data_IF_085476193585
#
_entry.id   IF_085476193585
#
_cell.length_a   1.000
_cell.length_b   1.000
_cell.length_c   1.000
_cell.angle_alpha   90.00
_cell.angle_beta   90.00
_cell.angle_gamma   90.00
#
_symmetry.space_group_name_H-M   'P 1'
#
loop_
_entity.id
_entity.type
_entity.pdbx_description
1 polymer ?
#
# COMPACT_ATOMS: atom_id res chain seq x y z
N UNK A 1 -7.71 -57.01 -10.22
CA UNK A 1 -7.14 -56.75 -9.17
C UNK A 1 -5.31 -56.78 -10.50
N UNK A 2 -4.19 -55.89 -9.66
CA UNK A 2 -4.47 -54.89 -8.99
C UNK A 2 -2.82 -54.14 -9.21
N UNK A 3 -2.80 -52.84 -9.25
CA UNK A 3 -1.52 -51.88 -8.68
C UNK A 3 -0.76 -52.58 -9.56
N UNK A 4 0.11 -51.16 -10.38
CA UNK A 4 0.12 -50.00 -10.49
C UNK A 4 1.65 -49.58 -10.18
N UNK A 5 2.68 -49.62 -11.17
CA UNK A 5 4.03 -48.58 -11.34
C UNK A 5 3.59 -47.32 -12.05
N UNK A 6 3.65 -46.81 -10.82
CA UNK A 6 3.83 -45.12 -11.41
C UNK A 6 5.21 -45.20 -11.39
N UNK A 7 5.66 -44.87 -13.02
CA UNK A 7 6.85 -44.72 -13.70
C UNK A 7 7.03 -43.19 -13.87
N UNK A 8 6.13 -42.28 -13.23
CA UNK A 8 6.48 -40.58 -13.61
C UNK A 8 6.33 -40.22 -12.35
N UNK A 9 6.77 -39.11 -12.25
CA UNK A 9 6.81 -37.95 -10.67
C UNK A 9 7.82 -38.37 -10.09
N UNK A 10 8.94 -38.62 -9.98
CA UNK A 10 10.06 -38.09 -9.05
C UNK A 10 11.36 -37.43 -10.17
N UNK A 11 10.92 -36.42 -10.59
CA UNK A 11 12.03 -35.44 -10.61
C UNK A 11 12.33 -34.73 -9.48
N UNK A 12 13.50 -35.07 -9.14
CA UNK A 12 14.24 -34.41 -8.46
C UNK A 12 14.37 -32.82 -7.86
N UNK A 13 13.46 -32.37 -6.92
CA UNK A 13 13.39 -31.02 -6.41
C UNK A 13 14.86 -30.73 -6.03
N UNK A 14 15.90 -30.42 -6.81
CA UNK A 14 17.05 -29.56 -6.38
C UNK A 14 17.04 -28.41 -6.59
N UNK A 15 16.49 -28.25 -4.60
CA UNK A 15 16.78 -27.08 -4.49
C UNK A 15 18.36 -26.57 -4.49
N UNK A 16 18.22 -25.58 -5.47
CA UNK A 16 19.82 -24.99 -5.85
C UNK A 16 19.70 -23.91 -5.06
N UNK A 17 20.45 -24.35 -4.03
CA UNK A 17 21.55 -23.60 -2.70
C UNK A 17 21.99 -22.29 -3.96
N UNK A 18 21.61 -21.42 -3.52
CA UNK A 18 22.38 -20.02 -4.05
C UNK A 18 23.26 -19.45 -3.11
N UNK A 19 24.46 -19.26 -3.07
CA UNK A 19 25.16 -19.08 -2.01
C UNK A 19 25.86 -17.06 -2.59
N UNK A 20 25.09 -16.44 -1.83
CA UNK A 20 25.24 -15.14 -1.79
C UNK A 20 26.40 -14.70 -0.39
N UNK A 21 27.89 -14.69 -1.52
CA UNK A 21 29.29 -14.92 -0.81
C UNK A 21 29.22 -13.06 -0.32
N UNK A 22 29.05 -12.86 1.06
CA UNK A 22 29.31 -11.28 1.70
C UNK A 22 30.70 -11.88 1.72
N UNK A 23 31.71 -11.04 1.35
CA UNK A 23 33.33 -10.91 1.99
C UNK A 23 32.98 -10.34 2.57
N UNK A 24 33.48 -10.52 4.03
CA UNK A 24 33.92 -9.64 4.83
C UNK A 24 34.31 -10.59 6.37
N UNK A 25 35.28 -11.49 6.84
CA UNK A 25 34.99 -12.54 7.61
C UNK A 25 34.25 -13.02 7.53
N UNK A 26 33.81 -14.81 6.61
CA UNK A 26 33.99 -15.63 6.73
C UNK A 26 32.57 -16.23 7.30
N UNK A 27 31.37 -15.68 6.84
CA UNK A 27 30.10 -16.50 6.93
C UNK A 27 29.50 -16.31 5.40
N UNK A 28 29.06 -17.67 4.75
CA UNK A 28 29.12 -18.10 3.77
C UNK A 28 27.54 -18.60 4.29
N UNK A 29 26.53 -17.32 4.28
CA UNK A 29 25.53 -17.65 4.20
C UNK A 29 24.27 -18.11 2.61
N UNK A 30 24.21 -19.09 2.69
CA UNK A 30 23.86 -20.22 1.65
C UNK A 30 22.19 -19.77 2.01
N UNK A 31 22.03 -19.35 0.65
CA UNK A 31 20.41 -18.75 1.14
C UNK A 31 20.03 -20.04 0.13
N UNK A 32 18.64 -20.87 0.43
CA UNK A 32 18.09 -21.30 -0.37
C UNK A 32 16.63 -20.59 -1.02
N UNK A 33 16.95 -20.81 -2.30
CA UNK A 33 15.86 -19.94 -3.00
C UNK A 33 14.76 -21.19 -3.18
N UNK A 34 13.42 -20.64 -2.52
CA UNK A 34 12.48 -20.94 -2.84
C UNK A 34 12.01 -21.53 -3.74
N UNK A 35 11.97 -22.69 -4.89
CA UNK A 35 11.34 -23.23 -6.22
C UNK A 35 12.07 -22.25 -7.25
N UNK A 36 12.75 -22.93 -7.93
CA UNK A 36 13.07 -22.03 -9.22
C UNK A 36 11.78 -22.12 -10.07
N UNK A 37 10.97 -22.45 -10.24
CA UNK A 37 9.48 -22.33 -11.18
C UNK A 37 9.42 -20.99 -11.46
N UNK A 38 9.84 -20.77 -12.99
CA UNK A 38 9.34 -19.42 -13.31
C UNK A 38 10.66 -18.58 -13.42
N UNK A 39 12.06 -18.71 -12.86
CA UNK A 39 12.85 -17.54 -12.81
C UNK A 39 12.26 -16.94 -11.47
N UNK A 40 12.28 -17.27 -10.60
CA UNK A 40 11.91 -16.61 -9.06
C UNK A 40 12.97 -17.22 -8.31
N UNK A 41 13.11 -16.37 -7.60
CA UNK A 41 13.93 -16.45 -6.03
C UNK A 41 13.49 -15.89 -4.60
N UNK A 42 13.38 -16.65 -3.48
CA UNK A 42 12.97 -15.65 -2.70
C UNK A 42 14.19 -15.88 -1.31
N UNK A 43 14.50 -14.59 -0.39
CA UNK A 43 15.19 -14.95 -0.05
C UNK A 43 15.26 -14.49 1.58
N UNK A 44 15.06 -15.75 2.41
CA UNK A 44 15.05 -15.31 3.76
C UNK A 44 15.99 -14.82 5.24
N UNK A 45 15.88 -14.06 5.71
CA UNK A 45 16.65 -13.61 6.33
C UNK A 45 18.25 -13.05 5.66
N UNK A 46 18.50 -12.47 5.18
CA UNK A 46 18.73 -11.85 4.35
C UNK A 46 19.70 -10.52 4.84
N UNK A 47 20.76 -10.28 5.11
CA UNK A 47 21.47 -8.94 5.10
C UNK A 47 22.76 -8.47 4.47
N UNK A 48 22.14 -7.29 4.49
CA UNK A 48 23.38 -5.84 3.25
C UNK A 48 23.41 -5.13 4.18
N UNK A 49 24.57 -5.07 4.54
CA UNK A 49 24.49 -3.88 5.15
C UNK A 49 25.04 -2.89 4.44
N UNK A 50 25.89 -2.57 3.86
CA UNK A 50 26.73 -1.44 3.16
C UNK A 50 26.88 -2.12 1.76
N UNK A 51 27.43 -1.47 0.46
CA UNK A 51 27.81 -1.54 -0.97
C UNK A 51 28.94 -2.66 -0.63
N UNK A 52 30.03 -2.77 0.06
CA UNK A 52 30.72 -3.63 -0.22
C UNK A 52 30.45 -5.22 -0.10
N UNK A 53 29.44 -4.99 0.85
CA UNK A 53 28.77 -6.40 1.14
C UNK A 53 27.54 -6.93 -0.49
N UNK A 54 27.68 -6.14 -0.87
CA UNK A 54 26.85 -6.15 -2.34
C UNK A 54 27.67 -6.53 -3.68
N UNK A 55 28.66 -5.54 -3.72
CA UNK A 55 29.97 -6.03 -4.67
C UNK A 55 30.55 -7.69 -4.55
N UNK A 56 30.61 -7.80 -3.37
CA UNK A 56 31.35 -9.14 -2.80
C UNK A 56 30.17 -10.10 -3.27
N UNK A 57 28.84 -9.54 -3.29
CA UNK A 57 27.70 -10.84 -3.60
C UNK A 57 27.44 -10.76 -5.00
N UNK A 58 27.29 -12.56 -5.17
CA UNK A 58 26.65 -12.51 -6.56
C UNK A 58 25.41 -13.19 -6.41
N UNK A 59 24.29 -12.20 -6.91
CA UNK A 59 23.01 -12.49 -7.09
C UNK A 59 22.86 -13.74 -8.31
N UNK A 60 21.80 -14.26 -7.86
CA UNK A 60 21.54 -15.16 -9.18
C UNK A 60 20.63 -15.22 -10.18
N UNK A 61 21.04 -15.31 -11.34
CA UNK A 61 19.96 -15.33 -12.37
C UNK A 61 18.47 -15.37 -12.58
N UNK A 62 18.10 -14.52 -12.26
CA UNK A 62 16.58 -14.53 -12.02
C UNK A 62 15.69 -13.54 -12.60
N UNK A 63 14.73 -13.53 -12.76
CA UNK A 63 13.70 -12.01 -13.14
C UNK A 63 13.25 -11.84 -12.00
N UNK A 64 12.79 -12.52 -11.13
CA UNK A 64 12.21 -12.16 -9.83
C UNK A 64 13.01 -12.93 -8.93
N UNK A 65 13.03 -11.56 -7.62
CA UNK A 65 13.87 -11.78 -6.76
C UNK A 65 13.40 -10.93 -5.50
N UNK A 66 13.16 -11.30 -4.22
CA UNK A 66 12.72 -10.49 -3.38
C UNK A 66 12.95 -11.47 -2.06
N UNK A 67 13.01 -10.68 -1.19
CA UNK A 67 13.38 -10.60 0.31
C UNK A 67 13.02 -10.59 1.51
N UNK A 68 12.45 -11.58 2.43
CA UNK A 68 11.41 -11.56 3.14
C UNK A 68 12.76 -11.70 4.50
N UNK A 69 12.19 -10.63 5.70
CA UNK A 69 12.87 -10.40 6.24
C UNK A 69 14.12 -10.26 6.53
N UNK A 70 15.41 -9.66 7.49
CA UNK A 70 16.77 -9.87 7.82
C UNK A 70 16.76 -8.37 7.95
N UNK A 71 17.79 -8.23 7.01
CA UNK A 71 18.17 -6.10 6.96
C UNK A 71 18.93 -5.47 5.66
N UNK A 72 18.47 -4.96 4.85
CA UNK A 72 18.71 -4.76 3.65
C UNK A 72 18.96 -2.97 3.74
N UNK A 73 19.90 -2.61 4.21
CA UNK A 73 20.54 -1.22 4.63
C UNK A 73 19.10 0.04 3.60
N UNK A 74 19.85 -0.35 2.16
CA UNK A 74 19.54 0.89 1.25
C UNK A 74 19.34 -0.02 0.37
N UNK A 75 18.26 0.47 -1.00
CA UNK A 75 18.27 0.29 -2.19
C UNK A 75 19.23 1.11 -2.74
N UNK A 76 20.31 1.15 -2.86
CA UNK A 76 21.33 2.08 -3.51
C UNK A 76 21.58 1.76 -5.17
N UNK A 77 22.51 2.52 -5.50
CA UNK A 77 22.66 2.67 -7.00
C UNK A 77 23.63 1.12 -7.47
N UNK A 78 24.38 1.19 -6.25
CA UNK A 78 25.33 -0.34 -6.64
C UNK A 78 24.35 -1.63 -6.20
N UNK A 79 23.56 -1.17 -5.58
CA UNK A 79 22.85 -2.45 -5.35
C UNK A 79 21.31 -2.64 -6.50
N UNK A 80 21.41 -1.72 -6.83
CA UNK A 80 20.45 -1.96 -7.83
C UNK A 80 20.94 -2.04 -9.48
N UNK A 81 22.02 -1.99 -9.77
CA UNK A 81 23.27 -2.27 -10.81
C UNK A 81 23.17 -3.87 -10.89
N UNK A 82 23.35 -4.50 -9.81
CA UNK A 82 23.65 -5.75 -9.48
C UNK A 82 22.31 -6.63 -9.76
N UNK A 83 21.13 -5.73 -9.12
CA UNK A 83 19.70 -6.95 -9.27
C UNK A 83 19.58 -6.49 -11.52
N UNK A 84 20.19 -5.61 -11.35
CA UNK A 84 20.37 -5.05 -13.55
C UNK A 84 20.95 -6.21 -13.30
N UNK A 85 22.24 -6.21 -13.27
CA UNK A 85 23.23 -7.43 -13.49
C UNK A 85 22.76 -8.88 -13.94
N UNK A 86 21.94 -9.49 -12.40
CA UNK A 86 21.16 -10.77 -12.47
C UNK A 86 20.04 -10.46 -13.35
N UNK A 87 19.47 -9.57 -13.99
CA UNK A 87 18.89 -10.11 -15.16
C UNK A 87 16.95 -9.68 -14.08
N UNK A 88 17.08 -9.24 -13.10
CA UNK A 88 16.23 -9.08 -11.83
C UNK A 88 15.44 -7.64 -12.82
N UNK A 89 14.09 -8.05 -12.75
CA UNK A 89 12.67 -7.43 -13.41
C UNK A 89 11.94 -6.63 -12.37
N UNK A 90 11.01 -7.69 -11.04
CA UNK A 90 11.02 -7.37 -10.43
C UNK A 90 11.04 -7.89 -9.16
N UNK A 91 10.84 -6.83 -8.02
CA UNK A 91 11.78 -6.93 -7.15
C UNK A 91 10.29 -6.98 -5.65
N UNK A 92 10.62 -7.65 -4.56
CA UNK A 92 9.76 -7.48 -3.82
C UNK A 92 10.54 -7.73 -2.17
N UNK A 93 10.38 -6.89 -1.39
CA UNK A 93 10.96 -7.02 0.10
C UNK A 93 10.03 -6.69 1.13
N UNK A 94 9.60 -7.53 2.37
CA UNK A 94 9.05 -7.36 3.33
C UNK A 94 9.55 -7.53 4.54
N UNK A 95 10.01 -7.01 5.22
CA UNK A 95 10.52 -6.58 6.65
C UNK A 95 12.09 -6.43 7.10
N UNK A 96 12.73 -5.99 5.74
CA UNK A 96 13.89 -5.85 5.28
C UNK A 96 14.11 -4.69 5.92
N UNK A 97 13.89 -3.80 6.63
CA UNK A 97 14.29 -2.64 7.71
C UNK A 97 14.62 -1.27 6.18
N UNK A 98 14.48 -1.53 5.46
CA UNK A 98 15.09 -0.52 4.03
C UNK A 98 14.20 0.84 4.80
N UNK A 99 15.45 1.96 5.01
CA UNK A 99 15.01 3.49 4.74
C UNK A 99 15.19 4.27 4.00
N UNK A 100 15.92 4.12 3.08
CA UNK A 100 16.12 4.79 1.61
C UNK A 100 16.24 3.86 0.82
N UNK A 101 16.09 4.58 -0.56
CA UNK A 101 15.58 4.12 -1.81
C UNK A 101 16.06 5.13 -2.88
N UNK A 102 17.13 4.42 -3.73
CA UNK A 102 17.23 4.91 -4.76
C UNK A 102 16.30 4.15 -5.89
N UNK A 103 15.61 5.04 -7.21
CA UNK A 103 15.03 4.24 -7.56
C UNK A 103 15.57 3.34 -8.40
N UNK A 104 15.41 2.38 -9.26
CA UNK A 104 15.90 0.93 -9.82
C UNK A 104 15.51 1.64 -11.17
N UNK A 105 16.18 2.11 -12.33
CA UNK A 105 15.83 2.16 -13.50
C UNK A 105 15.57 1.27 -14.34
N UNK A 106 15.72 -0.15 -14.18
CA UNK A 106 15.10 -1.30 -14.83
C UNK A 106 14.06 -2.13 -14.11
N UNK A 107 14.03 -1.96 -13.24
CA UNK A 107 13.03 -2.49 -12.40
C UNK A 107 11.83 -2.12 -12.75
N UNK A 108 10.80 -3.19 -13.91
CA UNK A 108 9.19 -2.67 -13.51
C UNK A 108 8.34 -3.09 -12.30
N UNK A 109 8.57 -3.83 -11.61
CA UNK A 109 7.86 -4.04 -10.91
C UNK A 109 8.36 -3.90 -8.82
N UNK A 110 8.27 -3.00 -8.33
CA UNK A 110 8.86 -2.72 -6.73
C UNK A 110 7.89 -2.56 -5.96
N UNK A 111 7.76 -4.08 -4.94
CA UNK A 111 7.53 -3.60 -3.60
C UNK A 111 8.33 -3.98 -3.11
N UNK A 112 7.60 -3.44 -1.64
CA UNK A 112 8.76 -2.74 -0.60
C UNK A 112 7.66 -2.36 0.29
N UNK A 113 7.02 -3.67 0.19
CA UNK A 113 5.93 -3.28 1.94
C UNK A 113 6.22 -3.68 3.26
N UNK A 114 6.42 -2.71 4.14
CA UNK A 114 6.43 -3.17 5.54
C UNK A 114 7.90 -3.02 5.43
N UNK A 115 8.39 -1.71 5.32
CA UNK A 115 9.82 -1.56 5.72
C UNK A 115 9.84 -0.40 6.62
N UNK A 116 11.40 0.46 6.65
CA UNK A 116 11.46 1.84 7.27
C UNK A 116 11.34 3.14 6.56
N UNK A 117 11.29 2.87 4.97
CA UNK A 117 11.43 3.76 4.26
C UNK A 117 10.84 5.17 4.70
N UNK A 118 12.01 6.48 4.97
CA UNK A 118 11.68 7.56 5.03
C UNK A 118 12.05 8.33 3.70
N UNK A 119 13.14 7.98 2.75
CA UNK A 119 13.56 8.61 1.46
C UNK A 119 13.29 8.26 0.45
N UNK A 120 12.93 8.73 -0.63
CA UNK A 120 13.13 8.13 -1.77
C UNK A 120 13.80 9.54 -2.75
N UNK A 121 14.88 8.75 -3.53
CA UNK A 121 15.64 9.43 -4.61
C UNK A 121 14.80 9.02 -6.11
N UNK A 122 14.38 9.89 -7.01
CA UNK A 122 14.00 10.18 -8.52
C UNK A 122 15.15 10.87 -8.51
N UNK A 123 16.33 10.59 -9.68
CA UNK A 123 16.63 11.50 -10.54
C UNK A 123 15.89 11.95 -12.35
N UNK A 124 15.67 13.26 -12.18
CA UNK A 124 14.86 13.26 -13.36
C UNK A 124 15.56 13.27 -14.74
N UNK A 125 16.26 12.80 -14.75
CA UNK A 125 17.21 13.09 -15.69
C UNK A 125 17.11 11.29 -16.39
N UNK A 126 17.02 10.45 -15.66
CA UNK A 126 16.86 9.02 -15.89
C UNK A 126 15.23 8.01 -16.33
N UNK A 127 15.29 7.54 -17.63
CA UNK A 127 13.91 6.82 -18.20
C UNK A 127 13.87 5.68 -17.26
N UNK A 128 12.59 5.65 -16.02
CA UNK A 128 12.20 4.74 -15.43
C UNK A 128 11.97 3.47 -16.55
N UNK A 129 11.71 1.93 -16.08
CA UNK A 129 11.33 0.98 -16.73
C UNK A 129 10.12 0.58 -15.98
N UNK A 130 9.88 1.26 -14.42
CA UNK A 130 9.22 0.75 -13.42
C UNK A 130 7.23 0.92 -13.78
N UNK A 131 6.44 0.04 -13.83
CA UNK A 131 4.83 0.12 -14.26
C UNK A 131 4.37 -0.48 -12.98
N UNK A 132 4.72 -1.27 -11.69
CA UNK A 132 4.03 -1.32 -10.68
C UNK A 132 5.30 -0.75 -9.44
N UNK A 133 4.43 0.32 -8.70
CA UNK A 133 5.11 0.17 -7.37
C UNK A 133 4.27 0.32 -6.04
N UNK A 134 4.62 -0.47 -5.31
CA UNK A 134 4.27 -0.71 -3.66
C UNK A 134 5.07 -0.35 -3.07
N UNK A 135 4.86 0.68 -2.31
CA UNK A 135 5.15 0.94 -0.60
C UNK A 135 4.86 1.35 0.62
N UNK A 136 3.72 0.64 0.43
CA UNK A 136 2.51 -0.03 1.31
C UNK A 136 3.22 -0.13 3.17
N UNK A 137 2.62 0.65 4.26
CA UNK A 137 3.03 0.38 5.46
C UNK A 137 4.54 0.65 5.65
N UNK A 138 4.96 1.89 5.32
CA UNK A 138 6.37 2.82 5.37
C UNK A 138 6.38 3.76 6.29
N UNK A 139 7.15 4.59 6.25
CA UNK A 139 7.41 5.98 7.17
C UNK A 139 7.41 7.35 5.80
N UNK A 140 7.07 6.93 5.38
CA UNK A 140 6.93 8.35 4.05
C UNK A 140 6.06 9.21 5.00
N UNK A 141 6.66 10.44 4.93
CA UNK A 141 5.65 11.94 4.79
C UNK A 141 5.21 12.50 4.07
N UNK A 142 5.57 12.42 3.11
CA UNK A 142 5.89 13.60 1.68
C UNK A 142 5.34 12.57 0.67
N UNK A 143 5.07 13.02 -0.54
CA UNK A 143 5.05 12.66 -2.01
C UNK A 143 6.45 12.70 -2.06
N UNK A 144 7.61 11.62 -2.82
CA UNK A 144 8.96 11.63 -3.80
C UNK A 144 8.22 12.23 -5.17
N UNK A 145 9.42 12.11 -5.71
CA UNK A 145 9.37 12.71 -7.22
C UNK A 145 8.79 12.25 -8.38
N UNK A 146 7.43 11.16 -8.18
CA UNK A 146 6.54 10.12 -8.26
C UNK A 146 6.65 10.76 -10.13
N UNK A 147 6.55 11.93 -10.22
CA UNK A 147 6.45 12.46 -11.47
C UNK A 147 7.11 12.41 -12.82
N UNK A 148 8.41 11.91 -12.67
CA UNK A 148 9.23 10.84 -13.42
C UNK A 148 9.03 9.82 -14.02
N UNK A 149 8.37 9.24 -13.14
CA UNK A 149 7.54 7.86 -13.37
C UNK A 149 6.63 7.92 -14.07
N UNK A 150 6.69 8.22 -15.96
CA UNK A 150 5.88 8.34 -16.59
C UNK A 150 5.27 6.77 -17.16
N UNK A 151 6.16 6.11 -16.93
CA UNK A 151 5.87 4.69 -17.31
C UNK A 151 4.89 3.62 -16.15
N UNK A 152 4.57 4.42 -14.83
CA UNK A 152 3.60 3.79 -14.00
C UNK A 152 1.95 3.93 -14.34
N UNK A 153 2.07 2.47 -13.92
CA UNK A 153 0.64 2.16 -14.17
C UNK A 153 -0.40 2.26 -12.82
N UNK A 154 0.05 2.12 -11.31
CA UNK A 154 -0.46 1.79 -10.57
C UNK A 154 0.74 2.19 -9.06
N UNK A 155 0.44 3.08 -8.34
CA UNK A 155 1.34 3.77 -7.17
C UNK A 155 0.22 3.47 -5.87
N UNK A 156 1.02 3.14 -5.05
CA UNK A 156 0.53 2.37 -3.27
C UNK A 156 1.54 2.88 -2.57
N UNK A 157 0.80 3.81 -2.02
CA UNK A 157 1.80 4.43 -0.94
C UNK A 157 0.43 3.94 0.69
N UNK A 158 -0.06 3.29 0.91
CA UNK A 158 -1.33 3.00 1.83
C UNK A 158 -0.49 3.01 2.91
N UNK A 159 -1.17 3.14 3.71
CA UNK A 159 -0.58 3.19 5.40
C UNK A 159 0.86 3.54 5.67
N UNK A 160 0.92 5.00 5.48
CA UNK A 160 2.04 5.55 5.53
C UNK A 160 1.73 6.75 6.40
N UNK A 161 2.84 7.80 6.45
CA UNK A 161 2.72 9.00 7.46
C UNK A 161 2.65 10.58 6.79
N UNK A 162 1.71 10.25 4.98
CA UNK A 162 1.83 11.73 4.21
C UNK A 162 0.69 12.60 4.67
N UNK A 163 0.85 13.59 5.40
CA UNK A 163 0.46 14.92 5.62
C UNK A 163 -0.28 15.76 4.10
N UNK A 164 0.55 16.07 3.43
CA UNK A 164 0.05 16.71 2.17
C UNK A 164 0.17 16.61 0.86
N UNK A 165 -0.79 16.62 0.00
CA UNK A 165 -0.56 15.93 -1.33
C UNK A 165 -1.44 16.84 -2.37
N UNK A 166 -0.42 17.33 -3.16
CA UNK A 166 -0.85 18.44 -4.17
C UNK A 166 -1.25 17.21 -5.59
N UNK A 167 -2.25 17.30 -5.93
CA UNK A 167 -3.01 16.66 -7.17
C UNK A 167 -1.94 16.57 -8.53
N UNK A 168 -1.73 18.01 -8.50
CA UNK A 168 -0.94 18.24 -9.73
C UNK A 168 0.46 17.38 -10.31
N UNK A 169 1.02 16.35 -8.87
CA UNK A 169 2.38 15.77 -9.33
C UNK A 169 2.25 14.59 -10.12
N UNK A 170 0.74 14.29 -9.97
CA UNK A 170 0.00 13.16 -10.93
C UNK A 170 -0.03 13.22 -11.89
N UNK A 171 -0.59 14.67 -12.67
CA UNK A 171 -1.42 15.29 -14.10
C UNK A 171 -0.15 14.72 -15.03
N UNK A 172 0.78 14.68 -14.54
CA UNK A 172 2.24 13.98 -15.72
C UNK A 172 2.61 12.86 -16.18
N UNK A 173 1.65 12.05 -15.39
CA UNK A 173 2.01 10.80 -15.45
C UNK A 173 0.68 10.33 -15.96
N UNK A 174 1.31 9.93 -17.40
CA UNK A 174 0.06 9.59 -18.55
C UNK A 174 -0.84 8.30 -18.46
N UNK A 175 0.15 7.39 -17.91
CA UNK A 175 -0.04 6.03 -17.88
C UNK A 175 -0.89 5.49 -16.12
N UNK A 176 -1.02 6.24 -15.34
CA UNK A 176 -1.06 6.30 -14.16
C UNK A 176 -2.59 6.11 -13.77
N UNK A 177 -2.87 4.44 -13.92
CA UNK A 177 -4.40 3.95 -13.39
C UNK A 177 -4.92 3.60 -12.96
N UNK A 178 -3.78 3.41 -11.12
CA UNK A 178 -4.55 3.17 -9.70
C UNK A 178 -3.52 4.23 -8.97
N UNK A 179 -4.34 5.19 -8.13
CA UNK A 179 -3.83 5.72 -7.21
C UNK A 179 -4.07 5.47 -5.83
N UNK A 180 -3.34 4.84 -5.07
CA UNK A 180 -3.75 4.27 -3.84
C UNK A 180 -3.17 5.18 -2.32
N UNK A 181 -3.74 5.87 -1.76
CA UNK A 181 -3.02 6.86 -0.82
C UNK A 181 -3.97 6.57 0.59
N UNK A 182 -4.29 5.23 1.06
CA UNK A 182 -5.13 5.18 2.28
C UNK A 182 -4.28 4.98 3.55
N UNK A 183 -4.76 5.51 4.77
CA UNK A 183 -4.53 5.20 5.58
C UNK A 183 -3.50 5.83 5.94
N UNK A 184 -3.51 6.97 4.99
CA UNK A 184 -2.49 8.16 5.52
C UNK A 184 -2.96 9.31 6.41
N UNK A 185 -1.85 10.58 6.34
CA UNK A 185 -2.46 11.38 7.61
C UNK A 185 -3.17 12.87 6.18
N UNK A 186 -3.63 12.50 5.83
CA UNK A 186 -3.92 13.67 4.41
C UNK A 186 -5.38 14.18 4.96
N UNK A 187 -4.70 15.80 4.78
CA UNK A 187 -5.98 16.80 5.48
C UNK A 187 -6.61 17.83 4.41
N UNK A 188 -5.70 17.56 3.15
CA UNK A 188 -6.31 17.97 1.84
C UNK A 188 -5.63 17.86 0.82
N UNK A 189 -6.26 17.48 -0.33
CA UNK A 189 -5.96 16.81 -1.52
C UNK A 189 -6.75 17.20 -2.90
N UNK A 190 -5.83 18.25 -3.38
CA UNK A 190 -6.36 19.24 -4.31
C UNK A 190 -4.98 19.39 -5.16
N UNK A 191 -5.44 20.34 -6.07
CA UNK A 191 -5.09 21.16 -6.88
C UNK A 191 -3.94 22.53 -6.46
N UNK A 192 -2.71 22.35 -6.66
CA UNK A 192 -2.07 23.79 -5.81
C UNK A 192 -2.45 24.95 -7.11
N UNK A 193 -3.11 24.55 -8.53
CA UNK A 193 -3.84 26.26 -9.42
C UNK A 193 -4.95 25.20 -10.22
N UNK A 194 -5.32 26.05 -9.86
CA UNK A 194 -6.65 25.80 -11.52
C UNK A 194 -7.27 24.21 -11.43
N UNK A 195 -7.69 23.86 -12.07
CA UNK A 195 -8.06 22.46 -12.57
C UNK A 195 -7.16 21.43 -13.02
N UNK A 196 -6.77 20.55 -12.43
CA UNK A 196 -6.15 19.25 -12.54
C UNK A 196 -6.86 18.31 -12.92
N UNK A 197 -5.95 17.38 -14.36
CA UNK A 197 -7.17 16.06 -15.00
C UNK A 197 -5.79 15.68 -14.68
N UNK A 198 -6.27 14.06 -14.52
CA UNK A 198 -5.84 12.75 -14.19
C UNK A 198 -6.49 11.71 -15.91
N UNK A 199 -5.96 11.89 -16.93
CA UNK A 199 -7.12 11.60 -18.03
C UNK A 199 -6.80 9.79 -17.87
N UNK A 200 -6.14 9.11 -16.84
CA UNK A 200 -5.89 7.67 -17.38
C UNK A 200 -6.06 6.83 -16.20
N UNK A 201 -6.64 7.78 -15.06
CA UNK A 201 -6.98 7.45 -13.38
C UNK A 201 -8.63 6.65 -13.25
N UNK A 202 -8.69 5.77 -13.29
CA UNK A 202 -9.36 4.60 -12.87
C UNK A 202 -9.83 4.04 -11.94
N UNK A 203 -9.07 4.40 -10.87
CA UNK A 203 -8.87 3.70 -9.24
C UNK A 203 -8.43 4.95 -8.37
N UNK A 204 -8.86 5.67 -7.32
CA UNK A 204 -8.74 6.96 -6.65
C UNK A 204 -8.86 5.89 -5.15
N UNK A 205 -7.78 5.60 -4.33
CA UNK A 205 -8.49 5.41 -2.60
C UNK A 205 -7.51 6.35 -1.48
N UNK A 206 -8.73 7.04 -1.10
CA UNK A 206 -8.29 7.92 -0.24
C UNK A 206 -8.60 7.91 0.96
N UNK A 207 -9.01 6.72 1.35
CA UNK A 207 -9.91 6.18 2.27
C UNK A 207 -8.78 5.84 3.38
N UNK A 208 -9.47 6.18 5.13
CA UNK A 208 -8.70 6.40 6.12
C UNK A 208 -7.53 7.91 6.29
N UNK A 209 -8.12 8.68 5.86
CA UNK A 209 -7.17 9.92 6.07
C UNK A 209 -8.14 10.83 7.20
N UNK A 210 -8.29 12.17 6.78
CA UNK A 210 -8.19 13.04 7.61
C UNK A 210 -8.93 14.32 6.42
N UNK A 211 -9.38 13.82 5.36
CA UNK A 211 -10.31 14.79 4.15
C UNK A 211 -11.45 15.25 5.01
N UNK A 212 -11.39 16.67 5.24
CA UNK A 212 -12.60 17.34 5.47
C UNK A 212 -13.51 17.93 4.59
N UNK A 213 -13.23 18.16 3.24
CA UNK A 213 -14.06 17.90 1.88
C UNK A 213 -13.06 17.57 0.45
N UNK A 214 -13.80 17.95 -0.34
CA UNK A 214 -13.07 17.49 -1.80
C UNK A 214 -13.38 18.64 -2.24
N UNK A 215 -12.36 19.05 -2.82
CA UNK A 215 -12.62 19.88 -4.02
C UNK A 215 -13.17 19.60 -5.68
N UNK A 216 -13.92 19.28 -5.69
CA UNK A 216 -14.39 18.56 -7.21
C UNK A 216 -14.56 19.33 -8.16
N UNK A 217 -14.90 20.59 -7.88
CA UNK A 217 -14.83 21.66 -8.48
C UNK A 217 -13.36 21.88 -9.83
N UNK A 218 -12.27 21.53 -9.07
CA UNK A 218 -10.63 21.30 -9.59
C UNK A 218 -10.39 19.88 -10.07
N UNK A 219 -11.42 19.01 -9.56
CA UNK A 219 -10.80 17.72 -10.29
C UNK A 219 -11.50 17.35 -11.77
N UNK A 220 -10.71 16.84 -12.45
CA UNK A 220 -11.01 16.26 -13.98
C UNK A 220 -10.71 14.46 -14.17
N UNK A 221 -11.59 13.85 -13.69
CA UNK A 221 -10.87 12.58 -14.05
C UNK A 221 -12.29 11.59 -14.56
N UNK A 222 -11.86 11.97 -15.73
CA UNK A 222 -12.68 11.20 -16.76
C UNK A 222 -12.78 9.66 -16.85
N UNK A 223 -11.58 8.55 -16.65
CA UNK A 223 -11.56 7.74 -16.61
C UNK A 223 -12.07 6.90 -15.51
N UNK A 224 -12.19 7.81 -14.04
CA UNK A 224 -12.54 7.76 -12.71
C UNK A 224 -13.45 6.63 -12.93
N UNK A 225 -13.39 4.84 -12.49
CA UNK A 225 -14.09 3.76 -12.44
C UNK A 225 -14.66 3.61 -10.45
N UNK A 226 -13.76 3.94 -9.80
CA UNK A 226 -13.89 3.89 -8.24
C UNK A 226 -13.30 4.77 -7.92
N UNK A 227 -13.47 5.55 -6.45
CA UNK A 227 -13.69 6.54 -5.79
C UNK A 227 -14.22 5.52 -4.26
N UNK A 228 -12.72 6.05 -3.70
CA UNK A 228 -13.23 5.07 -2.09
C UNK A 228 -12.57 6.44 -1.45
N UNK A 229 -13.62 7.16 -0.83
CA UNK A 229 -12.98 8.15 0.43
C UNK A 229 -13.69 8.12 1.48
N UNK A 230 -14.23 6.68 2.12
CA UNK A 230 -14.12 5.91 2.96
C UNK A 230 -13.22 6.89 4.77
N UNK A 231 -14.17 6.63 5.62
CA UNK A 231 -13.33 6.80 6.94
C UNK A 231 -12.10 8.02 6.87
N UNK A 232 -12.86 8.99 6.48
CA UNK A 232 -12.36 10.64 6.76
C UNK A 232 -13.07 11.58 7.53
N UNK A 233 -13.44 12.91 7.08
CA UNK A 233 -14.11 13.71 8.47
C UNK A 233 -15.13 14.66 6.90
N UNK A 234 -15.25 13.93 6.11
CA UNK A 234 -16.26 14.51 5.23
C UNK A 234 -17.70 15.12 6.33
N UNK A 235 -18.04 16.10 6.04
CA UNK A 235 -19.80 16.78 6.13
C UNK A 235 -20.45 16.93 5.15
N UNK A 236 -19.96 16.95 4.08
CA UNK A 236 -21.01 17.55 2.74
C UNK A 236 -20.33 16.79 1.44
N UNK A 237 -20.79 16.28 0.63
CA UNK A 237 -20.39 15.82 -0.95
C UNK A 237 -21.16 16.04 -1.60
N UNK A 238 -21.16 17.15 -2.83
CA UNK A 238 -21.95 17.44 -4.01
C UNK A 238 -22.03 15.81 -4.90
N UNK A 239 -23.12 15.59 -4.85
CA UNK A 239 -22.92 14.45 -6.20
C UNK A 239 -23.11 14.56 -7.17
N UNK A 240 -23.95 15.61 -7.55
CA UNK A 240 -24.11 16.41 -8.96
C UNK A 240 -22.91 16.94 -9.63
N UNK A 241 -21.91 17.13 -8.93
CA UNK A 241 -20.31 17.39 -9.15
C UNK A 241 -19.54 16.09 -9.41
N UNK A 242 -19.40 14.79 -8.66
CA UNK A 242 -19.41 13.93 -8.77
C UNK A 242 -19.52 13.19 -9.98
N UNK A 243 -20.96 13.41 -10.59
CA UNK A 243 -21.33 12.65 -11.62
C UNK A 243 -21.12 13.72 -13.41
N UNK A 244 -21.12 15.15 -12.93
CA UNK A 244 -20.62 15.56 -14.16
C UNK A 244 -18.75 15.39 -14.12
N UNK A 245 -17.80 15.43 -13.02
CA UNK A 245 -16.85 15.04 -13.14
C UNK A 245 -16.00 13.80 -13.25
N UNK A 246 -17.19 12.56 -12.90
CA UNK A 246 -16.63 11.13 -13.19
C UNK A 246 -17.83 10.74 -13.80
N UNK A 247 -17.87 11.23 -15.11
CA UNK A 247 -19.06 9.85 -15.97
C UNK A 247 -19.16 8.62 -15.99
N UNK A 248 -17.77 8.36 -15.45
CA UNK A 248 -17.72 6.63 -16.00
C UNK A 248 -17.53 6.03 -14.55
N UNK A 249 -17.74 6.90 -13.52
CA UNK A 249 -17.62 6.04 -12.07
C UNK A 249 -18.82 4.84 -11.54
N UNK A 250 -18.23 4.01 -11.24
CA UNK A 250 -19.13 3.01 -10.85
C UNK A 250 -19.26 2.16 -9.60
N UNK A 251 -18.22 2.72 -8.79
CA UNK A 251 -18.14 2.84 -7.14
C UNK A 251 -17.84 3.70 -6.54
N UNK A 252 -18.71 3.96 -5.43
CA UNK A 252 -18.29 4.96 -4.64
C UNK A 252 -18.46 4.75 -3.45
N UNK A 253 -17.07 4.17 -2.51
CA UNK A 253 -17.47 4.59 -0.64
C UNK A 253 -16.90 5.43 -0.20
N UNK A 254 -18.24 6.43 0.63
CA UNK A 254 -18.01 7.87 1.14
C UNK A 254 -18.60 7.37 2.75
N UNK A 255 -18.32 5.49 2.68
CA UNK A 255 -18.44 5.29 4.15
C UNK A 255 -17.84 5.40 5.45
N UNK A 256 -18.28 5.86 6.91
CA UNK A 256 -17.17 5.96 7.51
C UNK A 256 -17.11 8.09 7.66
N UNK A 257 -18.08 8.31 6.98
CA UNK A 257 -17.77 9.93 7.47
C UNK A 257 -19.12 10.79 7.61
N UNK A 258 -18.98 11.87 8.38
CA UNK A 258 -20.07 12.79 9.05
C UNK A 258 -21.09 13.94 7.96
N UNK A 259 -21.32 12.58 6.99
CA UNK A 259 -22.19 13.45 5.51
C UNK A 259 -23.50 14.14 6.42
N UNK A 260 -24.01 15.04 6.01
CA UNK A 260 -25.44 15.80 6.59
C UNK A 260 -26.33 14.86 5.66
N UNK A 261 -27.48 15.22 5.87
CA UNK A 261 -28.94 14.71 5.21
C UNK A 261 -28.79 15.13 3.79
N UNK A 262 -28.56 15.99 3.70
CA UNK A 262 -28.70 16.79 2.57
C UNK A 262 -27.94 16.00 1.12
N UNK A 263 -26.79 15.92 1.59
CA UNK A 263 -25.80 15.12 0.93
C UNK A 263 -26.40 13.69 0.42
N UNK A 264 -26.43 13.09 1.87
CA UNK A 264 -27.05 11.54 1.78
C UNK A 264 -28.34 11.86 1.27
N UNK A 265 -28.94 12.31 0.76
CA UNK A 265 -30.40 12.19 0.23
C UNK A 265 -30.25 12.55 -1.58
N UNK A 266 -29.45 13.33 -1.31
CA UNK A 266 -28.64 13.82 -3.02
C UNK A 266 -28.20 12.75 -3.67
N UNK A 267 -27.25 11.96 -2.90
CA UNK A 267 -26.28 10.88 -3.54
C UNK A 267 -27.72 9.68 -3.35
N UNK A 268 -28.28 9.47 -2.88
CA UNK A 268 -29.65 8.27 -2.90
C UNK A 268 -29.92 8.30 -4.02
N UNK A 269 -30.37 9.82 -4.16
CA UNK A 269 -30.70 10.03 -5.67
C UNK A 269 -30.58 10.02 -6.93
N UNK A 270 -29.09 10.65 -6.93
CA UNK A 270 -28.44 10.83 -7.99
C UNK A 270 -27.71 9.36 -8.35
N UNK A 271 -27.41 8.20 -7.87
CA UNK A 271 -26.31 7.28 -8.15
C UNK A 271 -27.42 6.19 -8.30
N UNK A 272 -28.44 6.27 -7.63
CA UNK A 272 -29.65 5.50 -7.87
C UNK A 272 -30.19 5.49 -9.11
N UNK A 273 -30.29 6.74 -9.91
CA UNK A 273 -30.66 6.79 -11.16
C UNK A 273 -28.84 6.46 -12.53
N UNK A 274 -27.85 6.21 -11.63
CA UNK A 274 -27.07 6.03 -12.57
C UNK A 274 -26.48 4.17 -12.34
N UNK A 275 -26.87 3.73 -11.68
CA UNK A 275 -26.81 2.11 -11.17
C UNK A 275 -25.28 2.48 -10.16
N UNK A 276 -24.45 3.27 -9.97
CA UNK A 276 -23.57 3.35 -9.03
C UNK A 276 -23.43 2.61 -7.62
N UNK A 277 -22.88 1.47 -7.25
CA UNK A 277 -22.55 1.23 -5.85
C UNK A 277 -21.92 1.97 -5.54
N UNK A 278 -22.70 2.19 -4.36
CA UNK A 278 -22.23 3.41 -3.35
C UNK A 278 -22.99 3.02 -2.16
N UNK A 279 -21.66 3.03 -1.14
CA UNK A 279 -21.47 3.10 0.34
C UNK A 279 -21.29 4.09 0.73
N UNK A 280 -22.50 4.59 1.71
CA UNK A 280 -22.79 5.79 2.31
C UNK A 280 -23.57 5.92 3.70
N UNK A 281 -23.04 6.15 4.64
CA UNK A 281 -23.47 5.64 5.96
C UNK A 281 -24.55 6.73 6.22
N UNK A 282 -26.01 5.83 6.92
CA UNK A 282 -27.04 6.62 7.28
C UNK A 282 -26.76 7.63 8.34
N UNK A 283 -26.01 7.69 9.14
CA UNK A 283 -25.76 7.76 10.34
C UNK A 283 -26.47 8.56 10.90
N UNK A 284 -26.41 9.69 10.22
CA UNK A 284 -26.63 11.52 10.63
C UNK A 284 -28.05 11.80 10.59
N UNK A 285 -28.95 10.54 9.79
CA UNK A 285 -30.16 10.68 9.27
C UNK A 285 -31.72 9.88 9.87
N UNK A 286 -31.42 10.54 11.31
CA UNK A 286 -31.97 9.40 12.45
C UNK A 286 -32.95 10.40 12.68
N UNK A 287 -34.31 10.06 13.09
CA UNK A 287 -35.64 10.62 12.42
C UNK A 287 -36.29 11.64 13.27
N UNK A 288 -36.51 12.70 13.34
CA UNK A 288 -36.98 12.98 14.11
C UNK A 288 -37.36 14.76 13.65
N UNK A 289 -38.38 14.65 12.91
CA UNK A 289 -39.06 15.80 11.98
C UNK A 289 -40.56 15.11 11.49
N UNK A 290 -40.56 14.34 11.70
CA UNK A 290 -41.93 13.38 11.27
C UNK A 290 -42.88 13.44 12.72
N UNK A 291 -43.17 13.83 13.18
CA UNK A 291 -44.49 14.11 14.12
C UNK A 291 -44.50 15.23 14.69
N UNK A 292 -44.80 16.36 13.31
CA UNK A 292 -45.85 17.13 13.85
C UNK A 292 -47.01 17.09 13.58
N UNK A 293 -47.68 16.26 14.76
CA UNK A 293 -48.59 16.27 14.94
C UNK A 293 -49.34 17.82 15.52
N UNK A 294 -50.34 18.05 14.93
CA UNK A 294 -50.77 19.43 15.18
C UNK A 294 -51.55 19.87 16.51
N UNK A 295 -50.76 20.14 17.71
CA UNK A 295 -51.44 21.17 18.58
C UNK A 295 -50.14 21.88 19.60
N UNK A 296 -50.10 23.41 19.69
CA UNK A 296 -49.48 23.52 20.39
C UNK A 296 -48.31 24.27 20.33
N UNK A 297 -48.24 25.65 19.71
CA UNK A 297 -46.80 26.74 19.71
C UNK A 297 -45.95 26.11 21.06
N UNK A 298 -44.61 25.83 20.88
CA UNK A 298 -43.27 26.03 21.54
C UNK A 298 -42.32 26.16 20.60
N UNK A 299 -42.13 27.26 20.69
CA UNK A 299 -40.90 27.72 19.62
C UNK A 299 -39.49 27.27 20.93
N UNK A 300 -39.30 26.16 20.20
CA UNK A 300 -37.58 25.58 20.46
C UNK A 300 -36.74 26.64 19.41
N UNK A 301 -36.37 27.68 19.70
CA UNK A 301 -34.67 28.31 19.18
C UNK A 301 -33.91 27.12 18.46
N UNK A 302 -33.54 26.77 17.71
CA UNK A 302 -32.85 26.46 17.05
C UNK A 302 -31.34 26.28 17.56
N UNK A 303 -30.62 25.17 18.71
CA UNK A 303 -29.17 25.33 19.29
C UNK A 303 -28.32 25.62 17.79
N UNK A 304 -28.25 26.62 16.73
CA UNK A 304 -27.40 26.70 16.24
C UNK A 304 -25.89 26.26 17.18
N UNK A 305 -25.62 25.46 17.40
CA UNK A 305 -24.23 24.96 17.83
C UNK A 305 -23.40 25.36 17.13
N UNK A 306 -22.61 27.14 17.82
CA UNK A 306 -21.52 27.97 17.30
C UNK A 306 -20.72 26.92 15.91
N UNK A 307 -20.13 27.67 15.28
CA UNK A 307 -19.28 26.92 14.09
C UNK A 307 -17.84 26.70 14.95
N UNK A 308 -17.45 27.49 16.15
CA UNK A 308 -16.17 26.74 16.98
C UNK A 308 -16.46 25.84 17.48
N UNK A 309 -17.57 24.89 18.30
CA UNK A 309 -17.85 23.72 18.61
C UNK A 309 -17.40 22.27 17.91
N UNK A 310 -17.87 23.18 15.91
CA UNK A 310 -18.02 21.92 15.21
C UNK A 310 -16.24 21.49 15.08
N UNK A 311 -15.56 22.77 15.01
CA UNK A 311 -14.43 22.65 14.91
C UNK A 311 -13.25 21.94 16.44
N UNK A 312 -13.45 22.28 17.29
CA UNK A 312 -13.39 21.94 18.37
C UNK A 312 -14.11 20.10 18.27
N UNK A 313 -14.80 19.74 17.94
CA UNK A 313 -15.63 18.06 17.79
C UNK A 313 -14.81 17.58 16.92
N UNK A 314 -14.21 18.37 15.83
CA UNK A 314 -13.61 18.15 14.43
C UNK A 314 -12.34 17.63 14.48
N UNK A 315 -11.53 18.63 16.08
CA UNK A 315 -10.01 18.59 16.45
C UNK A 315 -9.96 16.96 17.13
N UNK A 316 -10.59 16.74 18.16
CA UNK A 316 -11.01 15.65 19.40
C UNK A 316 -11.03 14.34 18.22
N UNK A 317 -11.75 14.17 17.19
CA UNK A 317 -12.37 12.97 16.58
C UNK A 317 -11.07 12.75 15.73
N UNK A 318 -9.99 13.41 15.29
CA UNK A 318 -8.89 14.20 14.77
C UNK A 318 -8.09 13.48 15.38
N UNK A 319 -7.79 14.11 16.78
CA UNK A 319 -6.60 13.15 17.35
C UNK A 319 -6.67 11.78 17.92
N UNK A 320 -8.05 11.35 18.23
CA UNK A 320 -8.49 10.03 18.77
C UNK A 320 -8.31 9.59 17.61
N UNK A 321 -8.23 9.42 16.18
CA UNK A 321 -8.06 8.91 14.75
C UNK A 321 -6.62 8.35 14.53
N UNK A 322 -6.05 9.73 14.76
CA UNK A 322 -4.57 9.33 15.11
C UNK A 322 -3.97 8.88 16.00
N UNK A 323 -4.56 8.77 17.25
CA UNK A 323 -4.04 7.85 18.22
C UNK A 323 -4.50 6.47 18.13
N UNK A 324 -5.34 6.04 17.41
CA UNK A 324 -6.07 4.11 16.83
C UNK A 324 -5.27 3.99 15.76
N UNK A 325 -4.86 4.97 14.66
CA UNK A 325 -3.70 4.51 13.79
C UNK A 325 -2.94 4.30 14.26
N UNK A 326 -1.80 4.97 14.83
CA UNK A 326 -0.43 4.32 15.91
C UNK A 326 -0.92 3.37 16.86
N UNK A 327 -1.60 2.86 17.30
CA UNK A 327 -2.00 1.73 18.06
C UNK A 327 -2.24 0.43 17.18
N UNK A 328 -2.95 0.69 16.03
CA UNK A 328 -2.90 -0.46 15.42
C UNK A 328 -1.93 -0.73 14.47
N UNK A 329 -0.70 0.25 13.81
CA UNK A 329 0.56 0.03 13.71
C UNK A 329 0.97 -0.45 14.33
N UNK A 330 1.01 -0.09 15.88
CA UNK A 330 2.10 -1.17 16.94
C UNK A 330 2.07 -2.38 16.12
N UNK A 331 0.62 -2.61 16.78
CA UNK A 331 -0.13 -4.12 16.59
C UNK A 331 0.23 -5.28 15.33
N UNK A 332 0.27 -4.21 14.19
CA UNK A 332 1.08 -5.07 13.45
C UNK A 332 2.28 -5.00 13.14
N UNK A 333 3.02 -4.26 13.83
CA UNK A 333 4.51 -4.49 13.57
C UNK A 333 4.58 -5.81 14.60
N UNK A 334 3.95 -5.53 15.68
CA UNK A 334 4.05 -6.97 16.95
C UNK A 334 4.38 -7.81 16.32
N UNK A 335 2.65 -8.22 15.28
CA UNK A 335 2.60 -9.46 14.67
C UNK A 335 3.28 -9.63 13.59
N UNK A 336 4.21 -8.99 13.46
CA UNK A 336 5.06 -9.31 12.09
C UNK A 336 6.67 -9.85 13.06
N UNK A 337 6.81 -9.07 13.98
CA UNK A 337 7.90 -9.65 15.05
C UNK A 337 7.82 -11.01 15.15
N UNK A 338 6.38 -11.39 15.44
CA UNK A 338 6.12 -12.84 15.71
C UNK A 338 5.79 -13.42 14.90
N UNK A 339 5.79 -13.55 14.07
CA UNK A 339 5.76 -14.02 12.52
C UNK A 339 7.57 -14.72 12.00
N UNK A 340 8.60 -12.89 12.10
CA UNK A 340 9.99 -13.58 11.97
C UNK A 340 10.57 -14.37 13.28
N UNK A 341 9.89 -14.41 14.27
CA UNK A 341 10.34 -15.49 15.13
C UNK A 341 10.08 -16.64 14.73
N UNK A 342 8.32 -16.90 14.16
CA UNK A 342 8.33 -18.39 14.29
C UNK A 342 9.16 -18.54 12.57
N UNK A 343 9.35 -17.74 11.80
CA UNK A 343 10.49 -18.87 10.85
C UNK A 343 11.65 -18.59 11.33
N UNK A 344 12.21 -17.79 12.42
CA UNK A 344 13.58 -18.11 12.58
C UNK A 344 13.13 -19.61 13.97
N UNK A 345 12.56 -19.62 14.46
CA UNK A 345 12.44 -21.20 15.12
C UNK A 345 12.20 -22.03 14.03
N UNK A 346 11.81 -22.00 13.25
CA UNK A 346 11.43 -23.02 11.54
C UNK A 346 12.82 -23.10 11.33
N UNK A 347 13.22 -22.85 10.99
CA UNK A 347 14.98 -22.93 10.50
C UNK A 347 16.14 -22.95 11.75
N UNK A 348 15.81 -22.65 12.46
CA UNK A 348 16.31 -23.61 14.11
C UNK A 348 15.88 -25.03 14.25
N UNK A 349 15.01 -25.67 14.13
CA UNK A 349 14.29 -26.71 13.85
C UNK A 349 14.96 -27.74 13.16
N UNK A 350 14.63 -26.82 12.04
CA UNK A 350 15.88 -28.02 10.57
C UNK A 350 16.93 -27.89 10.75
N UNK A 351 17.69 -26.98 11.42
CA UNK A 351 19.45 -26.94 11.66
C UNK A 351 19.44 -28.37 12.32
N UNK A 352 18.50 -28.31 13.07
CA UNK A 352 18.28 -29.27 14.60
C UNK A 352 18.50 -30.73 14.11
N UNK A 353 17.36 -30.73 13.14
CA UNK A 353 17.25 -31.90 12.68
C UNK A 353 18.22 -32.16 11.54
N UNK A 354 18.80 -31.36 10.89
CA UNK A 354 20.27 -31.47 10.56
C UNK A 354 21.45 -32.20 11.04
N UNK A 355 21.27 -31.54 12.33
CA UNK A 355 22.48 -31.95 13.19
C UNK A 355 21.72 -33.34 13.61
N UNK A 356 21.23 -33.98 14.42
CA UNK A 356 20.97 -35.35 14.55
C UNK A 356 20.89 -36.05 13.15
N UNK A 357 21.95 -36.72 12.66
CA UNK A 357 22.08 -37.45 11.60
C UNK A 357 21.95 -38.52 12.56
N UNK A 358 21.70 -39.63 11.89
CA UNK A 358 20.84 -40.80 12.13
C UNK A 358 21.09 -41.63 13.44
N UNK A 359 20.31 -41.36 14.44
CA UNK A 359 20.29 -42.05 15.37
C UNK A 359 19.11 -43.05 15.33
N UNK A 360 19.51 -44.10 14.53
CA UNK A 360 18.37 -46.00 14.88
C UNK A 360 18.26 -46.03 13.55
N UNK A 361 18.55 -46.88 12.81
CA UNK A 361 17.31 -48.30 12.44
C UNK A 361 16.95 -48.69 13.68
N UNK A 362 15.94 -49.21 14.10
CA UNK A 362 15.36 -50.41 14.13
C UNK A 362 14.24 -50.58 14.67
N UNK A 363 12.79 -51.08 13.71
CA UNK A 363 11.26 -51.69 14.11
C UNK A 363 10.72 -50.72 14.11
N UNK A 364 9.28 -50.78 13.49
CA UNK A 364 8.16 -50.16 13.92
C UNK A 364 6.89 -51.48 14.30
N UNK A 365 7.22 -51.06 15.98
CA UNK A 365 5.72 -51.78 16.97
C UNK A 365 5.90 -50.67 17.82
#
# INVERSE_FOLDING_TARGET
MAIGSLSAVLRWIACASVTLQIASTAVVRQYTCDSYFQSWCQLHNATVHMDTDVQASMFPRVRQLGFIYGSIGNFSHTFNNQLFKAGVLRVFARGTRVTHLTMPSTIEQLYLRDNGLRTIEIDPRTRYALRYLRLQMNKLRTIARFEHLTQLLELNLCDNLIEDVALDTFATMPNLRQLILCGNHIKTFGPSTGIVQLPSLTHLDLGGNFLQRLPLERWQLPQLINLSVRDNLLTTLDSSLLVRRFPLLRILDASANALDCHSYHEALQTFVNRSVVHLIDRRMCGVDDAIVLDTGVVRRTPNEIQPDDRTVATTEVRHLKERIFLQQRTIQQQRMEIEQLRANLTTLMEQFDLVAGPARALDPF
#
